data_IF_075409004269
#
_entry.id   IF_075409004269
#
_cell.length_a   1.000
_cell.length_b   1.000
_cell.length_c   1.000
_cell.angle_alpha   90.00
_cell.angle_beta   90.00
_cell.angle_gamma   90.00
#
_symmetry.space_group_name_H-M   'P 1'
#
loop_
_entity.id
_entity.type
_entity.pdbx_description
1 polymer ?
#
# COMPACT_ATOMS: atom_id res chain seq x y z
N UNK A 1 -26.98 5.72 2.24
CA UNK A 1 -25.74 5.13 3.05
C UNK A 1 -24.68 5.93 2.00
N UNK A 2 -23.77 7.06 2.47
CA UNK A 2 -22.32 7.01 2.08
C UNK A 2 -21.64 5.24 1.22
N UNK A 3 -21.28 6.06 -0.07
CA UNK A 3 -20.75 4.39 -0.68
C UNK A 3 -19.22 4.85 0.28
N UNK A 4 -18.67 3.10 0.88
CA UNK A 4 -17.41 3.37 1.43
C UNK A 4 -16.52 3.65 0.35
N UNK A 5 -15.68 4.05 0.36
CA UNK A 5 -14.30 4.57 -0.71
C UNK A 5 -13.00 3.42 -0.16
N UNK A 6 -12.75 2.67 -0.85
CA UNK A 6 -11.73 1.83 -0.59
C UNK A 6 -10.19 1.90 -0.94
N UNK A 7 -9.24 1.99 -0.28
CA UNK A 7 -7.95 1.80 -1.01
C UNK A 7 -6.84 0.94 -0.91
N UNK A 8 -5.99 0.83 -1.47
CA UNK A 8 -4.72 -0.38 -1.91
C UNK A 8 -3.83 0.24 -1.87
N UNK A 9 -2.74 -0.01 -1.18
CA UNK A 9 -1.19 0.44 -1.05
C UNK A 9 0.10 0.08 -1.28
N UNK A 10 0.65 0.01 -2.32
CA UNK A 10 1.74 -0.80 -3.01
C UNK A 10 2.91 -0.14 -2.75
N UNK A 11 4.02 -0.70 -1.43
CA UNK A 11 4.95 -0.68 -1.25
C UNK A 11 6.01 -0.57 -1.79
N UNK A 12 6.97 -0.24 -2.71
CA UNK A 12 8.30 -0.39 -3.47
C UNK A 12 8.83 -0.37 -2.80
N UNK A 13 10.03 -1.34 -2.32
CA UNK A 13 11.39 -1.30 -1.62
C UNK A 13 12.24 -2.60 -1.38
N UNK A 14 13.32 -2.98 -2.08
CA UNK A 14 13.71 -3.76 -1.64
C UNK A 14 14.41 -4.36 0.13
N UNK A 15 14.87 -3.10 0.42
CA UNK A 15 15.04 -2.81 1.78
C UNK A 15 14.09 -3.12 2.61
N UNK A 16 13.03 -3.29 2.25
CA UNK A 16 11.36 -3.30 2.92
C UNK A 16 11.46 -4.99 3.17
N UNK A 17 11.35 -5.42 1.96
CA UNK A 17 11.54 -6.82 1.56
C UNK A 17 12.75 -7.48 2.24
N UNK A 18 13.69 -7.18 2.37
CA UNK A 18 14.71 -7.85 2.82
C UNK A 18 15.00 -7.52 4.22
N UNK A 19 13.87 -6.49 4.86
CA UNK A 19 14.14 -6.09 5.94
C UNK A 19 14.96 -5.66 6.71
N UNK A 20 15.97 -5.06 6.29
CA UNK A 20 16.71 -3.93 6.65
C UNK A 20 16.02 -2.75 6.60
N UNK A 21 14.54 -2.13 6.48
CA UNK A 21 14.17 -0.92 6.80
C UNK A 21 12.62 -1.44 7.30
N UNK A 22 11.91 -1.24 8.16
CA UNK A 22 10.76 -1.38 8.61
C UNK A 22 9.49 -0.36 7.74
N UNK A 23 8.89 -0.61 7.04
CA UNK A 23 7.48 0.02 6.66
C UNK A 23 6.29 0.74 7.92
N UNK A 24 6.63 1.99 7.62
CA UNK A 24 6.24 3.14 8.71
C UNK A 24 5.12 3.81 8.19
N UNK A 25 4.88 3.38 6.55
CA UNK A 25 3.70 4.55 5.81
C UNK A 25 2.52 3.45 5.79
N UNK A 26 2.31 2.44 5.46
CA UNK A 26 1.15 1.23 5.86
C UNK A 26 -0.01 1.78 7.10
N UNK A 27 1.22 2.29 8.28
CA UNK A 27 0.05 2.41 9.28
C UNK A 27 -0.11 3.67 9.15
N UNK A 28 0.95 4.94 9.01
CA UNK A 28 0.35 5.96 8.81
C UNK A 28 -0.99 6.48 7.50
N UNK A 29 -0.53 6.07 6.37
CA UNK A 29 -1.60 6.33 5.66
C UNK A 29 -2.96 5.55 5.93
N UNK A 30 -3.32 4.25 6.40
CA UNK A 30 -4.14 3.58 6.61
C UNK A 30 -5.11 4.21 7.85
N UNK A 31 -4.09 5.05 9.18
CA UNK A 31 -4.94 5.52 9.88
C UNK A 31 -5.28 6.91 9.04
N UNK A 32 -4.84 7.84 8.52
CA UNK A 32 -5.11 9.05 8.03
C UNK A 32 -6.30 9.00 6.42
N UNK A 33 -6.06 7.83 6.25
CA UNK A 33 -7.16 7.77 4.96
C UNK A 33 -8.26 7.07 5.71
N UNK A 34 -8.57 6.80 6.91
CA UNK A 34 -9.57 6.09 7.62
C UNK A 34 -10.51 7.42 8.11
N UNK A 35 -9.64 8.17 8.51
CA UNK A 35 -10.20 9.50 9.26
C UNK A 35 -11.02 10.24 8.16
N UNK A 36 -10.63 10.37 6.85
CA UNK A 36 -10.99 10.96 5.27
C UNK A 36 -12.43 10.17 5.26
N UNK A 37 -12.65 8.76 5.44
CA UNK A 37 -13.32 7.83 5.12
C UNK A 37 -13.14 6.68 3.97
N UNK A 38 -11.90 6.77 3.71
CA UNK A 38 -11.54 5.78 2.96
C UNK A 38 -10.56 4.35 3.75
N UNK A 39 -11.14 3.08 3.49
CA UNK A 39 -11.05 2.20 4.22
C UNK A 39 -10.02 1.13 3.25
N UNK A 40 -8.85 1.57 3.91
CA UNK A 40 -7.69 -0.01 3.71
C UNK A 40 -7.87 -1.29 3.79
N UNK A 41 -7.81 -1.92 2.32
CA UNK A 41 -8.70 -3.04 2.39
C UNK A 41 -7.54 -3.74 1.77
N UNK A 42 -6.53 -3.52 1.03
CA UNK A 42 -5.39 -4.30 0.52
C UNK A 42 -4.08 -3.34 0.67
N UNK A 43 -2.60 -4.25 1.27
CA UNK A 43 -1.39 -3.87 1.33
C UNK A 43 -0.18 -4.89 0.60
N UNK A 44 0.22 -4.30 -0.28
CA UNK A 44 1.59 -5.18 -0.82
C UNK A 44 2.96 -4.86 -0.92
N UNK A 45 3.72 -5.61 -0.36
CA UNK A 45 5.00 -5.01 -0.76
C UNK A 45 5.65 -5.42 -1.68
N UNK A 46 6.48 -5.03 -2.80
CA UNK A 46 7.41 -5.51 -3.93
C UNK A 46 8.53 -4.63 -4.30
N UNK A 47 9.48 -5.61 -4.81
CA UNK A 47 10.64 -5.29 -5.17
C UNK A 47 10.39 -4.20 -6.47
N UNK A 48 11.66 -3.31 -6.26
CA UNK A 48 11.74 -2.28 -7.39
C UNK A 48 11.87 -2.39 -8.60
N UNK A 49 10.84 -3.29 -9.39
CA UNK A 49 11.09 -3.83 -10.62
C UNK A 49 9.76 -3.36 -11.74
N UNK A 50 10.50 -2.97 -12.33
CA UNK A 50 8.91 -2.25 -13.42
C UNK A 50 7.97 -3.05 -14.01
N UNK A 51 8.51 -4.31 -14.39
CA UNK A 51 7.64 -5.10 -14.64
C UNK A 51 6.01 -5.62 -13.73
N UNK A 52 6.73 -6.06 -12.55
CA UNK A 52 6.21 -6.12 -11.41
C UNK A 52 5.32 -4.97 -10.52
N UNK A 53 5.71 -4.08 -10.61
CA UNK A 53 5.27 -2.71 -10.20
C UNK A 53 3.74 -2.38 -11.57
N UNK A 54 3.97 -2.62 -12.56
CA UNK A 54 3.07 -2.34 -13.62
C UNK A 54 1.98 -3.62 -13.44
N UNK A 55 2.34 -5.21 -13.41
CA UNK A 55 1.32 -6.29 -13.07
C UNK A 55 0.65 -6.52 -11.85
N UNK A 56 1.42 -5.37 -10.98
CA UNK A 56 0.90 -5.65 -9.09
C UNK A 56 -0.20 -4.64 -9.24
N UNK A 57 -0.12 -3.38 -10.31
CA UNK A 57 -1.56 -2.22 -10.45
C UNK A 57 -2.13 -2.40 -11.02
N UNK A 58 -2.22 -3.88 -11.96
CA UNK A 58 -3.30 -3.68 -12.95
C UNK A 58 -4.13 -5.47 -12.66
N UNK A 59 -3.89 -5.77 -11.39
CA UNK A 59 -4.32 -6.97 -10.35
C UNK A 59 -5.93 -6.07 -10.40
#
# INVERSE_FOLDING_TARGET
MSKTVTGCLLIIGNEILSGRTQDTNLSHLAIALNELGVRMVHARVIPDVEDIIVDTVNE
#
